data_IF_078332797149
#
_entry.id   IF_078332797149
#
_cell.length_a   1.000
_cell.length_b   1.000
_cell.length_c   1.000
_cell.angle_alpha   90.00
_cell.angle_beta   90.00
_cell.angle_gamma   90.00
#
_symmetry.space_group_name_H-M   'P 1'
#
loop_
_entity.id
_entity.type
_entity.pdbx_description
1 polymer ?
#
# COMPACT_ATOMS: atom_id res chain seq x y z
N UNK A 1 -6.47 -5.39 1.00
CA UNK A 1 -7.51 -6.35 0.06
C UNK A 1 -7.83 -5.54 -0.76
N UNK A 2 -8.31 -4.67 -0.64
CA UNK A 2 -9.20 -3.80 -1.86
C UNK A 2 -8.30 -3.69 -3.10
N UNK A 3 -7.17 -3.22 -2.91
CA UNK A 3 -6.37 -3.04 -4.34
C UNK A 3 -5.95 -4.74 -4.88
N UNK A 4 -6.34 -5.48 -4.24
CA UNK A 4 -5.90 -6.70 -4.75
C UNK A 4 -7.02 -7.02 -5.86
N UNK A 5 -8.62 -7.12 -5.36
CA UNK A 5 -9.54 -7.20 -6.23
C UNK A 5 -9.76 -5.79 -7.50
N UNK A 6 -9.27 -4.59 -6.88
CA UNK A 6 -9.21 -3.85 -7.90
C UNK A 6 -8.69 -3.97 -9.33
N UNK A 7 -7.13 -4.76 -8.89
CA UNK A 7 -6.01 -5.23 -9.68
C UNK A 7 -6.48 -5.95 -10.75
N UNK A 8 -7.12 -7.18 -10.10
CA UNK A 8 -8.09 -7.98 -11.21
C UNK A 8 -8.71 -7.62 -11.91
N UNK A 9 -9.60 -6.60 -10.98
CA UNK A 9 -10.75 -6.34 -12.43
C UNK A 9 -10.47 -5.17 -13.46
N UNK A 10 -9.48 -4.70 -12.93
CA UNK A 10 -8.41 -3.61 -13.92
C UNK A 10 -8.35 -4.16 -15.17
N UNK A 11 -7.37 -5.29 -15.31
CA UNK A 11 -6.94 -5.67 -16.02
C UNK A 11 -7.40 -7.12 -16.64
N UNK A 12 -8.60 -7.64 -16.57
CA UNK A 12 -9.66 -8.02 -16.84
C UNK A 12 -10.43 -7.46 -18.37
N UNK A 13 -11.01 -6.09 -17.07
CA UNK A 13 -12.56 -6.00 -17.74
C UNK A 13 -11.97 -4.21 -18.25
N UNK A 14 -11.79 -3.95 -17.32
CA UNK A 14 -12.17 -2.22 -18.15
C UNK A 14 -10.86 -1.41 -18.98
N UNK A 15 -9.52 -1.78 -18.64
CA UNK A 15 -8.66 -1.38 -18.83
C UNK A 15 -8.00 -0.31 -17.81
N UNK A 16 -6.78 0.35 -17.63
CA UNK A 16 -5.95 1.31 -16.77
C UNK A 16 -6.76 2.68 -17.11
N UNK A 17 -7.22 2.95 -17.91
CA UNK A 17 -7.47 4.35 -18.41
C UNK A 17 -9.36 4.99 -17.60
N UNK A 18 -9.83 4.01 -17.88
CA UNK A 18 -11.56 3.68 -17.25
C UNK A 18 -11.51 3.11 -16.09
N UNK A 19 -10.45 2.63 -15.79
CA UNK A 19 -10.56 2.66 -14.00
C UNK A 19 -9.52 3.59 -13.74
N UNK A 20 -9.03 4.34 -13.57
CA UNK A 20 -8.63 6.05 -13.27
C UNK A 20 -10.14 6.46 -13.26
N UNK A 21 -10.43 6.94 -14.04
CA UNK A 21 -11.44 7.34 -14.29
C UNK A 21 -12.84 7.45 -13.35
N UNK A 22 -13.18 5.95 -13.42
CA UNK A 22 -14.07 5.82 -12.33
C UNK A 22 -13.86 5.83 -10.78
N UNK A 23 -12.42 5.08 -10.69
CA UNK A 23 -12.12 5.24 -8.93
C UNK A 23 -11.87 6.45 -8.94
N UNK A 24 -11.84 7.85 -9.49
CA UNK A 24 -11.89 9.29 -9.44
C UNK A 24 -13.14 10.15 -9.02
N UNK A 25 -14.09 9.20 -9.69
CA UNK A 25 -15.51 9.57 -9.82
C UNK A 25 -16.03 9.06 -7.98
N UNK A 26 -15.75 7.96 -8.01
CA UNK A 26 -15.74 6.96 -6.64
C UNK A 26 -14.99 7.47 -5.39
N UNK A 27 -13.78 8.48 -5.63
CA UNK A 27 -13.28 8.97 -4.49
C UNK A 27 -13.87 10.14 -4.30
N UNK A 28 -14.42 11.03 -5.56
CA UNK A 28 -14.73 12.26 -4.93
C UNK A 28 -16.04 12.26 -4.36
N UNK A 29 -17.07 11.05 -4.69
CA UNK A 29 -18.16 10.74 -4.15
C UNK A 29 -18.00 10.29 -2.74
N UNK A 30 -16.99 9.39 -2.47
CA UNK A 30 -16.41 9.31 -1.32
C UNK A 30 -16.23 10.41 0.10
N UNK A 31 -15.44 11.27 -0.71
CA UNK A 31 -15.33 12.57 -0.15
C UNK A 31 -16.22 13.30 0.34
N UNK A 32 -17.12 13.86 -1.20
CA UNK A 32 -18.08 14.16 -0.76
C UNK A 32 -19.14 13.73 0.46
N UNK A 33 -19.54 12.28 0.36
CA UNK A 33 -20.64 11.88 1.59
C UNK A 33 -19.66 12.48 2.93
N UNK A 34 -18.26 11.71 2.62
CA UNK A 34 -17.42 11.99 4.33
C UNK A 34 -17.75 13.41 4.65
N UNK A 35 -17.74 14.59 4.13
CA UNK A 35 -18.19 15.85 4.00
C UNK A 35 -19.35 16.16 4.70
N UNK A 36 -20.42 15.91 4.26
CA UNK A 36 -22.19 15.41 4.42
C UNK A 36 -22.22 14.75 5.66
N UNK A 37 -21.50 14.20 5.94
CA UNK A 37 -21.96 12.75 7.26
C UNK A 37 -21.01 13.67 8.49
N UNK A 38 -20.37 14.41 8.50
CA UNK A 38 -19.71 15.20 9.48
C UNK A 38 -20.31 16.44 9.30
N UNK A 39 -21.01 17.12 8.30
CA UNK A 39 -21.65 18.35 8.28
C UNK A 39 -22.57 18.53 9.06
N UNK A 40 -23.65 17.48 8.73
CA UNK A 40 -24.73 17.16 9.42
C UNK A 40 -24.32 17.27 11.43
N UNK A 41 -23.76 16.41 11.78
CA UNK A 41 -23.57 15.99 13.15
C UNK A 41 -23.11 17.41 13.81
N UNK A 42 -22.25 17.78 13.19
CA UNK A 42 -21.65 19.61 13.56
C UNK A 42 -22.28 20.50 13.84
N UNK A 43 -23.48 20.50 13.33
CA UNK A 43 -24.15 21.57 13.35
C UNK A 43 -25.63 21.08 14.43
N UNK A 44 -25.52 19.62 14.82
CA UNK A 44 -26.51 19.57 15.70
C UNK A 44 -25.83 19.54 17.19
N UNK A 45 -24.51 19.37 17.00
CA UNK A 45 -23.41 18.88 18.65
C UNK A 45 -22.84 20.26 18.86
N UNK A 46 -23.03 21.56 18.14
CA UNK A 46 -22.71 22.59 18.38
C UNK A 46 -24.41 23.54 19.63
N UNK A 47 -25.11 22.49 19.04
CA UNK A 47 -26.30 22.62 20.49
C UNK A 47 -25.97 21.94 21.76
N UNK A 48 -25.24 21.24 21.52
CA UNK A 48 -24.82 20.05 22.61
C UNK A 48 -23.69 20.74 23.57
N UNK A 49 -22.88 21.81 23.38
CA UNK A 49 -21.65 22.45 24.41
C UNK A 49 -22.69 23.01 25.56
N UNK A 50 -23.95 23.05 25.60
CA UNK A 50 -25.00 23.99 26.45
C UNK A 50 -25.56 22.50 27.60
N UNK A 51 -25.43 21.36 27.32
CA UNK A 51 -26.08 20.29 27.60
C UNK A 51 -25.28 19.10 28.06
N UNK A 52 -25.19 18.18 29.42
CA UNK A 52 -24.11 18.08 30.00
C UNK A 52 -24.45 16.04 29.66
N UNK A 53 -25.85 15.78 28.54
CA UNK A 53 -25.78 14.37 27.93
C UNK A 53 -26.03 14.57 26.16
N UNK A 54 -24.88 14.24 25.74
CA UNK A 54 -24.63 14.16 24.29
C UNK A 54 -25.57 12.71 24.11
N UNK A 55 -26.38 13.11 23.02
CA UNK A 55 -26.67 11.33 22.28
C UNK A 55 -25.62 11.22 21.06
N UNK A 56 -25.95 9.41 21.72
CA UNK A 56 -24.68 8.91 20.48
C UNK A 56 -25.28 9.28 19.12
N UNK A 57 -24.44 9.28 18.59
CA UNK A 57 -25.03 9.57 16.76
C UNK A 57 -25.89 7.94 16.32
N UNK A 58 -26.56 8.06 15.68
CA UNK A 58 -27.94 7.54 15.15
C UNK A 58 -27.33 6.59 14.52
N UNK A 59 -27.51 4.95 14.49
CA UNK A 59 -26.81 3.87 13.47
C UNK A 59 -27.35 3.96 11.97
N UNK A 60 -27.89 5.16 11.64
CA UNK A 60 -28.07 5.49 10.02
C UNK A 60 -26.45 6.40 9.80
N UNK A 61 -26.39 7.69 10.81
CA UNK A 61 -25.37 7.94 10.69
C UNK A 61 -23.53 7.58 10.92
N UNK A 62 -23.67 6.44 11.87
CA UNK A 62 -22.34 5.54 11.75
C UNK A 62 -22.76 5.09 10.33
N UNK A 63 -23.89 4.52 9.58
CA UNK A 63 -23.72 3.43 8.48
C UNK A 63 -23.33 4.66 7.52
N UNK A 64 -23.48 5.64 7.22
CA UNK A 64 -23.40 6.69 6.56
C UNK A 64 -21.79 7.17 6.15
N UNK A 65 -21.46 6.85 7.35
CA UNK A 65 -19.85 7.52 7.63
C UNK A 65 -19.40 6.13 7.15
N UNK A 66 -19.74 5.24 7.47
CA UNK A 66 -18.58 3.64 7.16
C UNK A 66 -18.75 3.74 5.90
N UNK A 67 -19.63 3.66 5.30
CA UNK A 67 -20.09 3.60 3.58
C UNK A 67 -19.07 4.64 2.90
N UNK A 68 -19.47 5.77 3.10
CA UNK A 68 -18.29 6.97 2.26
C UNK A 68 -16.90 6.24 3.10
N UNK A 69 -16.30 6.26 3.87
CA UNK A 69 -14.90 5.66 4.01
C UNK A 69 -15.14 4.26 3.04
N UNK A 70 -15.57 3.62 3.00
CA UNK A 70 -15.00 2.75 2.03
C UNK A 70 -15.07 2.96 0.56
N UNK A 71 -16.36 3.84 0.36
CA UNK A 71 -16.29 4.20 -1.01
C UNK A 71 -15.20 5.08 -1.11
N UNK A 72 -14.93 6.01 -0.17
CA UNK A 72 -13.20 7.18 -0.58
C UNK A 72 -12.19 5.81 -0.53
N UNK A 73 -12.28 5.01 0.24
CA UNK A 73 -11.16 3.52 -0.19
C UNK A 73 -11.06 2.78 -1.33
N UNK A 74 -12.25 2.57 -1.80
CA UNK A 74 -12.20 2.00 -3.15
C UNK A 74 -11.64 2.87 -4.54
N UNK A 75 -12.09 4.19 -4.24
CA UNK A 75 -11.40 5.52 -5.51
C UNK A 75 -10.12 5.16 -4.93
N UNK A 76 -9.51 5.75 -3.97
CA UNK A 76 -8.21 5.88 -3.55
C UNK A 76 -7.13 4.56 -4.07
N UNK A 77 -7.71 3.75 -3.59
CA UNK A 77 -7.12 2.50 -3.91
C UNK A 77 -7.24 2.60 -5.24
N UNK A 78 -8.05 2.38 -6.42
CA UNK A 78 -8.24 2.13 -7.68
C UNK A 78 -7.19 3.20 -8.50
N UNK A 79 -7.20 4.50 -8.34
CA UNK A 79 -6.44 5.42 -8.56
C UNK A 79 -5.04 5.16 -8.17
N UNK A 80 -4.28 4.51 -7.24
CA UNK A 80 -3.08 4.61 -6.82
C UNK A 80 -2.23 3.38 -7.57
N UNK A 81 -3.16 1.90 -8.02
CA UNK A 81 -2.88 0.91 -8.88
C UNK A 81 -2.55 1.40 -9.60
N UNK A 82 -3.15 2.25 -10.66
CA UNK A 82 -3.43 2.65 -12.26
C UNK A 82 -2.98 3.86 -12.48
N UNK A 83 -2.71 4.94 -11.83
CA UNK A 83 -2.51 5.59 -12.30
C UNK A 83 -1.19 6.05 -12.33
N UNK A 84 0.03 5.42 -12.07
CA UNK A 84 1.65 5.45 -11.76
C UNK A 84 1.74 4.57 -13.24
N UNK A 85 0.72 3.76 -13.45
CA UNK A 85 1.56 2.65 -14.51
C UNK A 85 1.28 3.59 -15.80
N UNK A 86 -0.24 4.09 -16.04
CA UNK A 86 -0.78 4.66 -16.83
C UNK A 86 0.11 5.85 -17.36
N UNK A 87 0.51 6.75 -16.38
CA UNK A 87 1.57 7.72 -17.18
C UNK A 87 2.74 7.51 -17.10
N UNK A 88 3.06 5.94 -16.81
CA UNK A 88 4.45 5.48 -17.22
C UNK A 88 4.33 5.11 -18.61
N UNK A 89 3.49 4.58 -18.95
CA UNK A 89 2.78 4.36 -20.07
C UNK A 89 3.14 5.01 -21.49
N UNK A 90 2.86 6.40 -20.74
CA UNK A 90 2.89 7.57 -21.66
C UNK A 90 4.61 7.58 -22.59
N UNK A 91 5.16 6.93 -21.90
CA UNK A 91 6.73 6.73 -22.95
C UNK A 91 7.25 5.81 -23.50
N UNK A 92 7.39 5.68 -24.62
CA UNK A 92 8.20 4.50 -25.25
C UNK A 92 9.51 4.23 -24.97
N UNK A 93 9.65 2.79 -24.34
CA UNK A 93 10.72 2.41 -23.77
C UNK A 93 11.91 2.12 -24.86
N UNK A 94 11.48 1.84 -26.57
CA UNK A 94 12.78 1.58 -27.42
C UNK A 94 12.82 3.01 -27.72
N UNK A 95 12.76 4.12 -27.62
CA UNK A 95 13.34 5.69 -27.56
C UNK A 95 13.76 5.54 -26.39
N UNK A 96 15.46 6.17 -26.49
CA UNK A 96 16.48 6.28 -25.73
C UNK A 96 16.13 7.78 -24.68
N UNK A 97 15.50 8.50 -25.46
CA UNK A 97 15.35 10.13 -24.98
C UNK A 97 13.84 10.14 -24.08
N UNK A 98 12.52 9.11 -24.49
CA UNK A 98 11.20 9.09 -24.25
C UNK A 98 11.84 8.09 -23.18
N UNK A 99 12.60 7.08 -22.99
CA UNK A 99 13.35 6.16 -21.73
C UNK A 99 13.65 7.14 -20.27
N UNK A 100 14.23 8.28 -20.77
CA UNK A 100 15.16 8.96 -19.97
C UNK A 100 13.95 10.39 -19.46
N UNK A 101 13.09 10.74 -19.98
CA UNK A 101 11.73 11.40 -19.37
C UNK A 101 11.32 10.75 -19.12
N UNK A 102 10.60 9.29 -19.53
CA UNK A 102 10.27 7.87 -18.04
C UNK A 102 10.85 7.97 -16.88
N UNK A 103 12.12 8.02 -16.62
CA UNK A 103 13.21 8.20 -15.37
C UNK A 103 12.67 9.43 -14.59
N UNK A 104 12.64 10.57 -15.38
CA UNK A 104 12.53 11.50 -14.86
C UNK A 104 10.82 12.50 -14.48
N UNK A 105 9.88 11.38 -15.27
CA UNK A 105 8.62 11.40 -14.86
C UNK A 105 8.38 10.80 -13.08
N UNK A 106 8.92 9.47 -13.09
CA UNK A 106 9.00 9.26 -11.56
C UNK A 106 9.93 9.49 -10.52
N UNK A 107 11.10 10.35 -10.97
CA UNK A 107 11.50 11.31 -9.96
C UNK A 107 10.50 12.57 -9.50
N UNK A 108 9.85 13.24 -10.88
CA UNK A 108 9.25 14.02 -10.32
C UNK A 108 7.55 13.61 -9.66
N UNK A 109 7.63 12.41 -9.93
CA UNK A 109 6.18 12.10 -9.05
C UNK A 109 6.34 11.36 -7.70
N UNK A 110 7.86 11.11 -7.52
CA UNK A 110 7.82 10.80 -5.63
C UNK A 110 8.42 12.13 -5.42
N UNK A 111 8.77 13.58 -6.07
CA UNK A 111 9.03 14.37 -5.22
C UNK A 111 7.85 14.73 -5.17
N UNK A 112 6.99 15.28 -5.80
CA UNK A 112 5.04 15.77 -5.68
C UNK A 112 4.86 15.25 -4.67
N UNK A 113 4.54 13.66 -4.57
CA UNK A 113 4.27 12.72 -3.41
C UNK A 113 4.63 13.55 -2.03
N UNK A 114 5.97 13.16 -2.26
CA UNK A 114 6.34 13.63 -0.90
C UNK A 114 6.06 15.15 -0.49
N UNK A 115 6.51 16.04 -1.49
CA UNK A 115 5.14 17.29 -1.11
C UNK A 115 4.05 17.03 -0.48
N UNK A 116 3.40 16.36 -1.29
CA UNK A 116 1.66 16.53 -0.65
C UNK A 116 1.74 15.89 0.07
N UNK A 117 2.25 14.46 0.71
CA UNK A 117 2.22 14.07 2.17
C UNK A 117 2.86 15.22 3.34
N UNK A 118 3.66 15.86 3.35
CA UNK A 118 4.47 17.01 3.92
C UNK A 118 3.13 17.99 3.92
N UNK A 119 2.80 18.64 2.97
CA UNK A 119 1.47 19.51 2.93
C UNK A 119 0.01 18.63 3.64
N UNK A 120 -0.09 17.35 3.40
CA UNK A 120 -1.16 16.86 4.39
C UNK A 120 -0.64 16.86 5.81
N UNK A 121 0.17 16.53 6.48
CA UNK A 121 0.41 15.93 7.77
C UNK A 121 0.60 17.62 8.46
N UNK A 122 1.00 18.77 7.67
CA UNK A 122 1.05 19.62 8.43
C UNK A 122 -0.14 21.03 8.27
N UNK A 123 -0.67 20.73 6.72
CA UNK A 123 -1.87 21.41 7.02
C UNK A 123 -3.26 21.13 7.08
N UNK A 124 -3.50 19.86 6.57
CA UNK A 124 -4.68 19.77 6.68
C UNK A 124 -5.13 19.05 7.63
N UNK A 125 -3.82 18.00 8.32
CA UNK A 125 -4.02 17.66 10.11
C UNK A 125 -4.48 18.89 10.84
N UNK A 126 -4.16 19.94 10.81
CA UNK A 126 -4.12 21.18 11.66
C UNK A 126 -5.69 22.08 11.21
N UNK A 127 -5.76 21.93 10.55
CA UNK A 127 -7.54 22.14 9.71
C UNK A 127 -8.48 21.00 10.40
N UNK A 128 -8.21 19.80 10.11
CA UNK A 128 -8.64 19.13 10.88
C UNK A 128 -8.77 19.00 12.63
N UNK A 129 -7.82 19.28 13.38
CA UNK A 129 -7.56 19.15 14.39
C UNK A 129 -8.37 20.58 15.15
N UNK A 130 -7.76 21.72 14.47
CA UNK A 130 -8.11 22.97 14.94
C UNK A 130 -9.31 23.77 13.98
N UNK A 131 -10.11 23.44 13.28
CA UNK A 131 -11.26 23.67 12.84
C UNK A 131 -12.48 22.89 12.14
N UNK A 132 -12.58 22.22 11.70
CA UNK A 132 -13.34 20.81 11.41
C UNK A 132 -13.00 19.99 10.67
N UNK A 133 -13.17 18.75 10.62
CA UNK A 133 -13.25 17.65 9.92
C UNK A 133 -14.12 17.56 8.44
N UNK A 134 -15.09 18.53 8.89
CA UNK A 134 -15.87 18.94 6.89
C UNK A 134 -15.19 19.77 6.04
N UNK A 135 -14.76 20.44 6.68
CA UNK A 135 -13.96 21.98 5.90
C UNK A 135 -12.71 20.95 5.24
N UNK A 136 -11.82 19.94 6.39
CA UNK A 136 -10.53 19.22 5.43
C UNK A 136 -11.14 18.00 4.66
N UNK A 137 -12.14 17.27 4.59
CA UNK A 137 -13.10 16.44 3.62
C UNK A 137 -13.29 16.92 2.58
N UNK A 138 -13.94 18.67 2.75
CA UNK A 138 -14.53 19.68 1.36
C UNK A 138 -13.12 19.99 0.78
N UNK A 139 -12.10 20.11 1.28
CA UNK A 139 -10.85 20.39 0.63
C UNK A 139 -10.26 19.39 -0.43
N UNK A 140 -10.19 17.82 0.16
CA UNK A 140 -9.64 17.19 -0.31
C UNK A 140 -10.85 16.65 -1.16
N UNK A 141 -12.35 16.64 -1.42
CA UNK A 141 -13.32 16.59 -2.35
C UNK A 141 -12.75 17.27 -3.78
N UNK A 142 -12.46 18.83 -3.08
CA UNK A 142 -12.25 19.61 -4.79
C UNK A 142 -10.90 19.67 -5.24
N UNK A 143 -10.05 19.06 -4.50
CA UNK A 143 -8.63 19.23 -4.99
C UNK A 143 -8.72 17.67 -5.97
N UNK A 144 -9.43 16.76 -5.45
CA UNK A 144 -10.05 15.83 -6.50
C UNK A 144 -10.60 16.15 -7.78
N UNK A 145 -11.97 16.91 -7.41
CA UNK A 145 -12.21 17.30 -8.47
C UNK A 145 -10.86 18.16 -9.20
N UNK A 146 -10.64 18.86 -9.06
CA UNK A 146 -9.87 20.01 -10.24
C UNK A 146 -8.91 18.82 -10.67
N UNK A 147 -8.17 17.90 -9.96
CA UNK A 147 -7.34 16.80 -10.44
C UNK A 147 -7.91 16.10 -11.94
N UNK A 148 -9.39 15.64 -11.46
CA UNK A 148 -10.15 15.00 -12.49
C UNK A 148 -9.92 15.38 -13.21
N UNK A 149 -10.74 16.85 -13.82
CA UNK A 149 -10.65 18.28 -14.54
C UNK A 149 -9.72 18.07 -15.47
N UNK A 150 -8.33 18.26 -14.74
CA UNK A 150 -7.31 18.40 -15.76
C UNK A 150 -6.62 17.50 -15.81
N UNK A 151 -7.46 16.19 -15.37
CA UNK A 151 -6.45 14.96 -16.35
C UNK A 151 -7.79 14.95 -17.54
N UNK A 152 -8.67 15.17 -17.41
CA UNK A 152 -9.76 15.07 -18.63
C UNK A 152 -9.73 16.23 -19.69
N UNK A 153 -9.21 17.46 -19.17
CA UNK A 153 -8.60 18.13 -20.35
C UNK A 153 -7.96 17.74 -21.35
N UNK A 154 -6.77 16.87 -20.59
CA UNK A 154 -5.61 16.32 -21.90
C UNK A 154 -6.16 15.33 -22.33
N UNK A 155 -6.80 14.39 -22.24
CA UNK A 155 -7.66 13.29 -22.43
C UNK A 155 -7.61 12.93 -24.27
N UNK A 156 -7.22 13.88 -24.79
CA UNK A 156 -7.05 13.64 -26.16
C UNK A 156 -6.13 13.80 -26.63
N UNK A 157 -4.73 14.16 -25.36
CA UNK A 157 -3.16 13.84 -25.82
C UNK A 157 -2.73 12.02 -25.31
N UNK A 158 -3.56 11.57 -24.57
CA UNK A 158 -3.01 10.31 -23.79
C UNK A 158 -2.79 9.40 -25.53
N UNK A 159 -1.16 8.65 -25.24
CA UNK A 159 -1.44 7.27 -25.73
C UNK A 159 -1.93 6.33 -25.15
N UNK A 160 -2.82 5.45 -25.78
CA UNK A 160 -3.89 4.56 -25.49
C UNK A 160 -3.06 3.07 -26.33
N UNK A 161 -2.04 2.30 -25.14
CA UNK A 161 -1.70 1.27 -25.51
C UNK A 161 -2.59 -0.19 -25.70
N UNK A 162 -2.78 -0.03 -27.00
CA UNK A 162 -3.82 -1.76 -26.95
C UNK A 162 -3.65 -2.55 -26.59
N UNK A 163 -2.91 -2.98 -25.11
CA UNK A 163 -2.38 -4.24 -24.88
C UNK A 163 -3.18 -5.71 -25.52
N UNK A 164 -2.53 -5.98 -27.03
CA UNK A 164 -2.63 -7.10 -27.69
C UNK A 164 -2.95 -8.43 -26.84
N UNK A 165 -3.79 -9.14 -27.26
CA UNK A 165 -4.53 -9.96 -26.60
C UNK A 165 -3.60 -10.22 -25.02
N UNK A 166 -4.23 -9.60 -24.04
CA UNK A 166 -3.92 -10.13 -22.47
C UNK A 166 -5.03 -11.03 -21.86
N UNK A 167 -5.94 -10.98 -22.48
CA UNK A 167 -7.23 -12.34 -22.28
C UNK A 167 -6.25 -13.41 -21.63
N UNK A 168 -6.20 -13.89 -20.34
CA UNK A 168 -6.27 -13.62 -19.19
C UNK A 168 -5.29 -14.10 -18.26
N UNK A 169 -4.01 -13.62 -18.10
CA UNK A 169 -3.18 -14.18 -17.54
C UNK A 169 -3.22 -14.74 -16.28
N UNK A 170 -4.56 -13.66 -15.43
CA UNK A 170 -5.16 -15.02 -13.94
C UNK A 170 -5.72 -15.45 -14.30
N UNK A 171 -7.10 -15.57 -15.35
CA UNK A 171 -7.78 -16.95 -15.57
C UNK A 171 -6.74 -17.89 -16.38
N UNK A 172 -5.23 -17.61 -16.59
CA UNK A 172 -4.81 -18.58 -17.22
C UNK A 172 -3.97 -19.53 -15.96
N UNK A 173 -3.93 -18.65 -14.99
CA UNK A 173 -3.42 -18.64 -13.77
C UNK A 173 -4.66 -19.82 -13.00
N UNK A 174 -5.47 -19.31 -13.17
CA UNK A 174 -7.14 -20.15 -12.30
C UNK A 174 -7.13 -21.69 -12.85
N UNK A 175 -7.04 -21.15 -14.23
CA UNK A 175 -7.17 -22.67 -15.29
C UNK A 175 -5.64 -23.83 -15.20
N UNK A 176 -4.87 -23.28 -14.57
CA UNK A 176 -3.77 -23.92 -14.31
C UNK A 176 -4.35 -24.54 -13.01
N UNK A 177 -4.13 -24.24 -12.29
CA UNK A 177 -5.13 -24.42 -10.64
C UNK A 177 -6.21 -25.64 -10.78
N UNK A 178 -7.13 -25.12 -11.54
CA UNK A 178 -8.42 -26.21 -11.87
C UNK A 178 -8.17 -27.22 -13.14
N UNK A 179 -7.25 -27.31 -13.85
CA UNK A 179 -7.13 -28.47 -14.37
C UNK A 179 -5.77 -29.27 -13.99
N UNK A 180 -4.87 -28.41 -13.02
CA UNK A 180 -4.32 -29.49 -12.17
C UNK A 180 -4.98 -30.55 -10.81
N UNK A 181 -5.93 -29.92 -10.47
CA UNK A 181 -6.98 -30.19 -9.64
C UNK A 181 -8.16 -31.70 -10.25
N UNK A 182 -8.20 -31.30 -11.22
CA UNK A 182 -8.88 -32.40 -12.46
C UNK A 182 -7.90 -33.36 -12.00
N UNK A 183 -6.81 -33.14 -12.66
CA UNK A 183 -5.69 -34.22 -12.94
C UNK A 183 -5.37 -34.66 -11.99
N UNK A 184 -5.47 -34.48 -11.03
CA UNK A 184 -4.94 -34.81 -9.40
C UNK A 184 -4.53 -36.06 -9.25
N UNK A 185 -5.53 -37.15 -9.64
CA UNK A 185 -6.01 -38.34 -10.05
C UNK A 185 -5.28 -39.20 -10.85
N UNK A 186 -4.83 -38.69 -11.83
CA UNK A 186 -4.70 -39.49 -12.99
C UNK A 186 -3.51 -39.80 -12.63
N UNK A 187 -3.23 -41.29 -13.45
CA UNK A 187 -1.54 -41.77 -13.52
C UNK A 187 -1.35 -41.43 -15.12
N UNK A 188 0.20 -40.98 -15.26
CA UNK A 188 0.20 -40.66 -16.47
C UNK A 188 0.51 -41.94 -17.43
N UNK A 189 0.23 -42.44 -18.67
CA UNK A 189 0.39 -43.13 -19.63
C UNK A 189 1.61 -43.42 -20.03
N UNK A 190 1.91 -44.68 -20.28
CA UNK A 190 3.08 -44.86 -21.31
C UNK A 190 3.66 -44.35 -22.47
N UNK A 191 2.80 -44.42 -23.18
CA UNK A 191 2.83 -43.23 -24.11
C UNK A 191 3.62 -41.97 -23.69
N UNK A 192 2.89 -41.29 -23.12
CA UNK A 192 3.09 -39.60 -22.72
C UNK A 192 4.00 -39.26 -21.91
N UNK A 193 5.23 -40.40 -21.42
CA UNK A 193 5.88 -40.54 -20.69
C UNK A 193 7.26 -40.14 -21.85
N UNK A 194 6.97 -40.43 -23.08
CA UNK A 194 7.83 -39.97 -23.97
C UNK A 194 8.52 -38.75 -24.69
N UNK A 195 6.45 -37.93 -24.48
CA UNK A 195 6.32 -36.96 -25.12
C UNK A 195 6.65 -35.74 -24.29
N UNK A 196 6.35 -36.25 -22.95
CA UNK A 196 6.24 -35.60 -21.85
C UNK A 196 7.97 -35.42 -21.36
N UNK A 197 8.67 -36.44 -21.81
CA UNK A 197 9.85 -36.66 -21.16
C UNK A 197 11.05 -35.63 -21.94
N UNK A 198 10.44 -35.62 -22.93
CA UNK A 198 11.37 -34.40 -23.64
C UNK A 198 10.83 -32.93 -23.20
N UNK A 199 9.38 -32.82 -22.45
CA UNK A 199 9.48 -31.21 -21.87
C UNK A 199 9.98 -31.56 -20.76
N UNK A 200 10.06 -32.53 -19.95
CA UNK A 200 10.65 -32.64 -18.17
C UNK A 200 11.76 -32.63 -18.21
N UNK A 201 12.81 -33.25 -19.83
CA UNK A 201 13.89 -32.47 -20.01
C UNK A 201 14.83 -31.37 -19.81
N UNK A 202 14.39 -30.16 -20.25
CA UNK A 202 14.15 -28.89 -19.89
C UNK A 202 14.63 -28.61 -18.66
N UNK A 203 16.14 -28.81 -17.78
CA UNK A 203 15.82 -28.18 -16.67
C UNK A 203 16.36 -26.90 -17.02
N UNK A 204 14.40 -26.00 -16.17
CA UNK A 204 14.73 -25.06 -16.25
C UNK A 204 13.22 -24.69 -15.22
N UNK A 205 13.05 -25.25 -14.26
CA UNK A 205 11.76 -24.46 -13.72
C UNK A 205 12.03 -25.40 -11.54
N UNK A 206 12.24 -24.83 -10.97
CA UNK A 206 11.76 -24.87 -9.86
C UNK A 206 11.50 -26.22 -9.55
N UNK A 207 12.19 -27.44 -8.37
CA UNK A 207 11.73 -29.04 -8.13
C UNK A 207 10.66 -28.65 -7.22
N UNK A 208 9.83 -28.05 -6.96
CA UNK A 208 8.70 -26.93 -5.86
C UNK A 208 7.82 -27.28 -6.64
N UNK A 209 6.53 -27.42 -6.25
CA UNK A 209 5.29 -27.04 -6.54
C UNK A 209 4.83 -28.30 -8.21
N UNK A 210 5.69 -29.67 -7.77
CA UNK A 210 5.45 -30.69 -9.14
C UNK A 210 3.87 -30.84 -9.16
N UNK A 211 2.80 -30.82 -8.55
CA UNK A 211 1.67 -31.33 -8.84
C UNK A 211 0.80 -30.37 -10.18
N UNK A 212 1.52 -29.14 -10.07
CA UNK A 212 1.09 -28.07 -11.27
C UNK A 212 1.27 -28.52 -12.15
N UNK A 213 2.65 -29.57 -12.66
CA UNK A 213 2.80 -30.30 -13.78
C UNK A 213 1.92 -31.28 -14.14
N UNK A 214 0.78 -31.71 -13.70
CA UNK A 214 -0.54 -32.39 -13.77
C UNK A 214 -1.54 -31.82 -14.81
N UNK A 215 -1.06 -30.01 -14.68
CA UNK A 215 -1.77 -29.40 -15.69
C UNK A 215 -1.49 -29.62 -17.38
N UNK A 216 -0.28 -29.86 -17.45
CA UNK A 216 0.22 -29.95 -18.73
C UNK A 216 -0.57 -31.14 -19.34
N UNK A 217 -0.93 -32.19 -18.55
CA UNK A 217 -1.54 -33.30 -19.32
C UNK A 217 -2.91 -33.07 -19.42
N UNK A 218 -3.31 -33.38 -21.08
CA UNK A 218 -4.42 -33.45 -21.36
C UNK A 218 -5.38 -34.28 -21.29
N UNK A 219 -5.53 -35.46 -20.00
CA UNK A 219 -6.20 -36.17 -19.94
C UNK A 219 -8.01 -36.07 -19.67
N UNK A 220 -8.36 -34.67 -19.76
CA UNK A 220 -9.68 -35.15 -19.83
C UNK A 220 -10.09 -34.32 -20.68
N UNK A 221 -11.26 -34.99 -21.61
CA UNK A 221 -11.61 -34.81 -22.99
C UNK A 221 -12.45 -33.82 -23.17
N UNK A 222 -12.20 -33.02 -22.18
CA UNK A 222 -13.24 -31.90 -22.25
C UNK A 222 -12.90 -30.07 -21.48
N UNK A 223 -10.95 -30.35 -21.18
CA UNK A 223 -10.12 -29.73 -21.01
C UNK A 223 -9.04 -29.34 -21.61
N UNK A 224 -8.60 -28.08 -22.28
CA UNK A 224 -7.62 -27.47 -22.79
C UNK A 224 -6.31 -27.27 -22.21
N UNK A 225 -5.70 -28.38 -22.12
CA UNK A 225 -4.19 -28.53 -21.43
C UNK A 225 -4.09 -27.47 -21.38
N UNK A 226 -2.60 -26.57 -20.35
CA UNK A 226 -2.11 -25.72 -20.48
C UNK A 226 -1.03 -25.42 -20.70
N UNK A 227 0.18 -24.59 -21.15
CA UNK A 227 1.25 -24.73 -21.64
C UNK A 227 2.19 -24.30 -20.12
N UNK A 228 3.97 -24.70 -20.79
CA UNK A 228 4.76 -25.10 -19.79
C UNK A 228 4.70 -23.37 -19.48
N UNK A 229 4.77 -22.36 -20.05
CA UNK A 229 4.55 -20.74 -19.22
C UNK A 229 3.99 -20.66 -18.43
N UNK A 230 2.34 -21.21 -18.59
CA UNK A 230 1.60 -20.80 -18.06
C UNK A 230 1.81 -21.52 -16.15
N UNK A 231 2.13 -22.80 -16.30
CA UNK A 231 2.50 -23.72 -14.99
C UNK A 231 3.77 -23.42 -14.43
N UNK A 232 5.01 -22.69 -15.11
CA UNK A 232 5.65 -22.00 -14.01
C UNK A 232 5.66 -20.71 -14.04
N UNK A 233 4.70 -19.66 -14.67
CA UNK A 233 4.36 -18.18 -14.07
C UNK A 233 3.27 -18.68 -12.49
N UNK A 234 2.71 -19.48 -12.68
CA UNK A 234 1.93 -20.38 -11.44
C UNK A 234 2.41 -21.11 -10.34
N UNK A 235 3.68 -21.72 -10.93
CA UNK A 235 4.66 -22.06 -9.66
C UNK A 235 5.34 -20.87 -9.27
N UNK A 236 5.97 -19.67 -9.66
CA UNK A 236 6.86 -18.63 -9.20
C UNK A 236 5.22 -17.94 -8.18
N UNK A 237 4.21 -17.90 -8.62
CA UNK A 237 3.29 -16.75 -7.56
C UNK A 237 3.19 -17.76 -6.51
N UNK A 238 2.98 -18.66 -6.81
CA UNK A 238 2.83 -20.10 -5.30
C UNK A 238 3.94 -19.93 -4.49
N UNK A 239 5.16 -19.46 -4.84
CA UNK A 239 6.44 -19.24 -4.26
C UNK A 239 6.65 -17.88 -3.38
N UNK A 240 5.64 -17.05 -4.00
CA UNK A 240 5.54 -15.90 -3.49
C UNK A 240 4.77 -15.26 -2.56
N UNK A 241 3.54 -16.81 -2.08
CA UNK A 241 2.27 -16.39 -0.87
C UNK A 241 3.17 -16.62 0.24
N UNK A 242 3.78 -17.60 0.57
CA UNK A 242 4.67 -17.84 1.56
C UNK A 242 5.47 -16.40 2.34
N UNK A 243 6.25 -15.51 1.41
CA UNK A 243 6.96 -14.62 1.60
C UNK A 243 6.11 -13.58 2.11
N UNK A 244 4.81 -13.46 1.35
CA UNK A 244 3.69 -12.21 1.66
C UNK A 244 2.97 -12.41 2.23
N UNK A 245 3.06 -13.78 2.85
CA UNK A 245 2.01 -14.15 4.51
C UNK A 245 3.50 -13.56 5.62
N UNK A 246 4.71 -13.88 5.43
CA UNK A 246 5.04 -13.47 6.45
C UNK A 246 5.90 -12.00 6.31
N UNK A 247 5.46 -11.47 5.34
CA UNK A 247 5.44 -9.94 5.37
C UNK A 247 4.37 -9.04 6.10
N UNK A 248 3.54 -9.56 6.20
CA UNK A 248 1.60 -9.09 6.64
C UNK A 248 2.16 -8.91 8.37
N UNK A 249 2.90 -9.40 8.83
CA UNK A 249 3.37 -9.18 10.25
C UNK A 249 4.17 -7.35 10.37
N UNK A 250 5.08 -6.90 9.12
CA UNK A 250 5.35 -6.14 9.13
C UNK A 250 3.98 -4.67 8.88
N UNK A 251 2.79 -5.39 8.38
CA UNK A 251 1.39 -4.34 7.92
C UNK A 251 1.14 -4.19 9.48
N UNK A 252 1.08 -5.04 10.26
CA UNK A 252 0.26 -5.08 11.44
C UNK A 252 1.33 -4.26 12.58
N UNK A 253 2.31 -4.08 12.23
CA UNK A 253 3.52 -2.90 13.25
C UNK A 253 3.01 -1.99 12.52
N UNK A 254 3.39 -1.61 11.20
CA UNK A 254 3.24 -0.14 10.46
C UNK A 254 2.02 0.31 10.79
N UNK A 255 0.91 -0.49 10.62
CA UNK A 255 -0.55 0.36 11.44
C UNK A 255 -0.78 0.81 12.83
N UNK A 256 0.39 0.69 13.53
CA UNK A 256 0.00 1.26 14.92
C UNK A 256 0.87 2.61 14.88
N UNK A 257 1.56 3.16 13.77
CA UNK A 257 1.58 4.17 13.85
C UNK A 257 1.25 5.61 13.40
N UNK A 258 0.24 4.86 12.97
CA UNK A 258 -1.39 5.73 12.08
C UNK A 258 -2.31 5.70 13.37
N UNK A 259 -2.35 5.05 14.03
CA UNK A 259 -3.60 4.46 14.97
C UNK A 259 -3.13 4.82 16.26
N UNK A 260 -2.42 3.54 17.30
CA UNK A 260 -2.63 3.61 18.54
C UNK A 260 -1.57 4.54 19.49
N UNK A 261 -0.28 5.40 18.03
CA UNK A 261 0.82 6.04 18.36
C UNK A 261 -0.47 7.43 18.39
N UNK A 262 -0.95 7.92 17.26
CA UNK A 262 -1.82 8.53 17.68
C UNK A 262 -2.38 9.45 18.38
N UNK A 263 -3.20 7.70 19.00
CA UNK A 263 -4.03 7.83 20.47
C UNK A 263 -3.29 8.06 21.40
N UNK A 264 -1.79 7.59 21.73
CA UNK A 264 -1.02 8.00 22.41
C UNK A 264 -0.53 9.30 22.64
N UNK A 265 -0.63 10.03 21.18
CA UNK A 265 0.26 11.33 21.29
C UNK A 265 -0.92 12.55 21.77
N UNK A 266 -2.12 12.59 21.43
CA UNK A 266 -3.55 12.64 21.98
C UNK A 266 -3.29 13.02 23.70
N UNK A 267 -2.75 12.15 24.42
CA UNK A 267 -2.78 12.37 26.15
C UNK A 267 -1.88 13.04 26.89
N UNK A 268 -0.67 13.10 25.38
CA UNK A 268 0.52 14.06 25.99
C UNK A 268 0.28 15.50 25.93
N UNK A 269 1.15 15.91 26.14
CA UNK A 269 1.71 17.54 26.08
C UNK A 269 1.89 17.76 24.42
N UNK A 270 1.35 18.68 23.82
CA UNK A 270 1.80 18.52 22.37
C UNK A 270 1.74 20.36 22.26
N UNK A 271 2.05 20.63 23.32
CA UNK A 271 2.62 22.12 23.22
C UNK A 271 3.88 22.18 22.52
N UNK A 272 4.11 23.22 21.14
CA UNK A 272 5.17 23.90 21.04
C UNK A 272 5.76 25.18 21.23
N UNK A 273 6.10 25.61 22.06
CA UNK A 273 6.28 26.98 22.70
C UNK A 273 4.85 27.35 23.17
N UNK A 274 4.69 28.70 23.29
CA UNK A 274 3.57 29.34 24.14
C UNK A 274 2.09 28.91 23.71
N UNK A 275 2.36 29.32 22.41
CA UNK A 275 1.09 29.32 21.81
C UNK A 275 0.64 28.36 20.82
N UNK A 276 1.01 27.25 20.20
CA UNK A 276 1.03 26.19 19.20
C UNK A 276 0.61 25.00 19.80
N UNK A 277 -0.35 24.29 19.95
CA UNK A 277 -0.52 23.05 20.18
C UNK A 277 -0.08 21.95 18.41
N UNK A 278 0.11 21.42 18.31
CA UNK A 278 0.58 20.60 17.35
C UNK A 278 -0.46 18.88 17.81
N UNK A 279 -1.14 19.43 16.06
CA UNK A 279 -2.21 18.17 15.82
C UNK A 279 -1.95 16.94 16.14
N UNK A 280 -2.34 16.06 16.89
CA UNK A 280 -1.81 14.56 17.31
C UNK A 280 -1.71 13.78 16.29
N UNK A 281 -2.22 14.05 15.12
CA UNK A 281 -2.13 12.94 13.88
C UNK A 281 -0.84 13.82 13.17
N UNK A 282 -0.22 14.97 13.12
CA UNK A 282 1.15 15.82 12.69
C UNK A 282 2.05 15.21 12.95
N UNK A 283 2.30 14.52 14.57
CA UNK A 283 3.80 13.72 14.41
C UNK A 283 3.64 13.04 13.82
N UNK A 284 3.02 12.32 13.02
CA UNK A 284 3.42 11.63 11.92
C UNK A 284 4.44 12.06 10.77
N UNK A 285 5.16 13.27 11.02
CA UNK A 285 5.91 14.37 10.17
C UNK A 285 7.55 13.80 10.16
N UNK A 286 7.47 13.13 11.84
CA UNK A 286 8.75 12.71 12.31
C UNK A 286 9.33 11.12 11.55
N UNK A 287 8.17 10.30 11.20
CA UNK A 287 8.12 9.27 10.02
C UNK A 287 8.58 9.99 8.83
N UNK A 288 7.81 10.30 8.35
CA UNK A 288 7.92 11.25 6.67
C UNK A 288 9.42 11.80 7.07
N UNK A 289 9.74 12.56 7.63
CA UNK A 289 11.18 13.40 7.09
C UNK A 289 12.64 11.75 7.90
N UNK A 290 11.93 11.05 8.95
CA UNK A 290 13.12 10.22 8.78
C UNK A 290 13.04 9.12 7.42
N UNK A 291 12.26 8.99 6.56
CA UNK A 291 12.46 8.47 5.46
C UNK A 291 13.04 9.16 4.14
N UNK A 292 13.10 10.94 4.30
CA UNK A 292 13.79 11.27 3.64
C UNK A 292 15.37 11.20 4.24
N UNK A 293 15.49 11.39 5.38
CA UNK A 293 16.65 11.65 5.33
C UNK A 293 17.19 10.06 5.42
N UNK A 294 16.77 9.06 5.98
CA UNK A 294 17.65 8.09 5.48
C UNK A 294 17.69 7.64 3.91
N UNK A 295 16.48 7.67 3.39
CA UNK A 295 16.63 7.03 1.60
C UNK A 295 17.87 7.28 0.95
N UNK A 296 18.43 8.66 1.14
CA UNK A 296 19.59 9.15 0.49
C UNK A 296 20.97 8.35 0.91
N UNK A 297 20.48 7.90 2.21
CA UNK A 297 22.04 7.68 2.93
C UNK A 297 22.00 6.10 2.61
N UNK A 298 20.81 5.61 2.64
CA UNK A 298 20.78 4.10 1.87
C UNK A 298 21.32 3.95 0.71
N UNK A 299 21.17 4.84 -0.23
CA UNK A 299 21.55 4.55 -1.75
C UNK A 299 22.69 5.25 -2.02
N UNK A 300 23.22 6.69 -1.38
CA UNK A 300 24.62 6.99 -1.92
C UNK A 300 25.54 6.53 -0.44
N UNK A 301 25.47 5.92 0.35
CA UNK A 301 26.38 5.36 1.32
C UNK A 301 26.47 4.38 1.86
N UNK A 302 25.39 3.43 1.99
CA UNK A 302 24.96 2.01 2.32
C UNK A 302 25.27 1.22 1.07
N UNK A 303 24.61 1.73 0.02
CA UNK A 303 24.87 0.78 -1.11
C UNK A 303 26.52 0.63 -1.60
N UNK A 304 26.94 1.90 -1.81
CA UNK A 304 28.25 1.51 -2.25
C UNK A 304 29.31 1.10 -1.33
N UNK A 305 28.70 0.98 0.40
CA UNK A 305 29.71 0.87 1.07
C UNK A 305 29.54 -0.76 1.46
N UNK A 306 28.09 -1.20 0.72
CA UNK A 306 28.12 -2.93 1.12
C UNK A 306 28.59 -3.78 0.03
N UNK A 307 28.53 -2.61 -1.36
CA UNK A 307 28.65 -3.34 -2.36
C UNK A 307 30.07 -4.01 -2.43
N UNK A 308 31.13 -2.94 -2.03
CA UNK A 308 32.50 -3.42 -1.51
C UNK A 308 32.68 -4.71 -1.39
N UNK A 309 32.02 -4.74 0.02
CA UNK A 309 32.10 -6.33 1.03
C UNK A 309 31.87 -7.57 0.28
N UNK A 310 30.25 -7.13 -0.46
CA UNK A 310 29.12 -8.14 -1.03
C UNK A 310 29.55 -8.77 -2.02
N UNK A 311 30.28 -7.89 -2.97
CA UNK A 311 30.07 -7.97 -4.38
C UNK A 311 28.59 -8.12 -5.18
N UNK A 312 27.60 -7.47 -4.76
CA UNK A 312 26.45 -7.37 -5.04
C UNK A 312 26.16 -6.15 -6.20
N UNK A 313 25.80 -6.01 -7.21
CA UNK A 313 25.53 -4.42 -7.72
C UNK A 313 24.40 -3.48 -6.60
N UNK A 314 23.23 -4.30 -5.78
CA UNK A 314 22.53 -3.91 -5.37
C UNK A 314 22.61 -3.58 -3.77
N UNK A 315 24.12 -4.09 -3.62
CA UNK A 315 24.68 -4.11 -2.32
C UNK A 315 24.18 -5.37 -1.02
N UNK A 316 22.95 -5.60 -1.17
CA UNK A 316 22.57 -6.50 -0.59
C UNK A 316 21.30 -7.51 -1.10
N UNK A 317 20.53 -8.76 -1.33
CA UNK A 317 19.84 -9.15 -2.03
C UNK A 317 18.51 -8.01 -1.01
N UNK A 318 17.78 -8.44 -2.10
CA UNK A 318 16.19 -7.80 -1.64
C UNK A 318 15.71 -8.12 -0.71
N UNK A 319 15.43 -9.94 -0.48
CA UNK A 319 15.11 -10.29 1.00
C UNK A 319 15.55 -10.31 2.10
N UNK A 320 17.51 -9.51 2.16
CA UNK A 320 17.86 -8.96 3.19
C UNK A 320 17.29 -7.98 3.62
N UNK A 321 17.06 -7.15 2.76
CA UNK A 321 16.73 -6.07 3.10
C UNK A 321 15.44 -5.74 3.59
N UNK A 322 14.43 -6.65 2.98
CA UNK A 322 13.03 -7.13 3.65
C UNK A 322 13.16 -7.50 4.85
N UNK A 323 14.15 -8.44 5.01
CA UNK A 323 14.41 -9.07 6.64
C UNK A 323 15.10 -7.76 7.71
N UNK A 324 16.12 -7.30 7.22
CA UNK A 324 17.00 -6.11 8.39
C UNK A 324 15.42 -5.14 8.29
N UNK A 325 14.37 -5.19 7.62
CA UNK A 325 13.09 -3.98 8.31
C UNK A 325 12.39 -4.36 8.55
N UNK A 326 12.37 -5.85 8.81
CA UNK A 326 10.86 -6.84 9.62
C UNK A 326 11.58 -6.47 10.90
N UNK A 327 13.68 -6.99 11.17
CA UNK A 327 13.98 -6.47 12.46
C UNK A 327 13.72 -5.20 13.16
N UNK A 328 14.18 -4.44 12.21
CA UNK A 328 13.97 -3.31 13.08
C UNK A 328 12.53 -2.66 13.56
N UNK A 329 11.48 -3.23 12.41
CA UNK A 329 10.12 -2.79 12.94
C UNK A 329 9.65 -3.37 14.44
N UNK A 330 10.47 -4.85 14.94
CA UNK A 330 10.23 -5.40 15.88
C UNK A 330 10.80 -4.19 17.34
N UNK A 331 12.31 -3.49 16.78
CA UNK A 331 12.60 -3.21 17.50
C UNK A 331 11.98 -1.74 18.04
N UNK A 332 11.47 -0.94 17.30
CA UNK A 332 10.83 0.06 16.81
C UNK A 332 9.38 -0.47 17.85
N UNK A 333 8.91 -1.44 17.93
CA UNK A 333 7.90 -1.89 19.25
C UNK A 333 8.09 -1.96 20.77
N UNK A 334 9.31 -2.70 20.25
CA UNK A 334 10.21 -2.64 21.69
C UNK A 334 10.45 -1.07 22.49
N UNK A 335 10.66 -0.21 21.49
CA UNK A 335 10.92 1.19 22.26
C UNK A 335 9.19 1.85 22.22
N UNK A 336 8.46 1.48 21.61
CA UNK A 336 7.17 1.92 22.02
C UNK A 336 6.46 1.61 22.97
N UNK A 337 6.59 0.01 23.62
CA UNK A 337 6.37 -0.36 24.34
C UNK A 337 7.14 0.55 25.53
N UNK A 338 8.20 0.43 26.24
CA UNK A 338 8.91 1.10 26.67
C UNK A 338 8.96 2.76 26.90
N UNK A 339 8.57 3.35 26.10
CA UNK A 339 7.74 4.81 25.66
C UNK A 339 6.46 4.90 26.64
N UNK A 340 5.62 3.83 26.50
CA UNK A 340 4.05 3.72 26.84
C UNK A 340 4.30 3.23 28.46
N UNK A 341 5.55 2.52 28.89
CA UNK A 341 5.26 2.47 30.36
C UNK A 341 5.57 3.66 30.79
N UNK A 342 6.61 3.89 30.53
CA UNK A 342 7.25 5.78 30.95
C UNK A 342 5.49 6.64 31.06
N UNK A 343 5.52 6.82 30.04
CA UNK A 343 4.09 7.24 30.09
C UNK A 343 2.38 6.79 31.11
N UNK A 344 2.60 5.97 31.06
CA UNK A 344 1.52 5.07 31.93
C UNK A 344 2.44 5.65 33.70
N UNK A 345 3.48 5.37 33.83
CA UNK A 345 3.99 5.63 34.82
C UNK A 345 3.73 7.07 35.22
N UNK A 346 3.82 7.69 34.25
CA UNK A 346 3.60 9.28 34.51
C UNK A 346 2.50 10.03 35.00
N UNK A 347 1.38 9.29 33.82
CA UNK A 347 -0.22 9.07 34.87
C UNK A 347 -0.16 8.47 36.16
N UNK A 348 0.22 8.04 36.56
CA UNK A 348 0.07 7.13 37.67
C UNK A 348 1.05 7.88 39.19
N UNK A 349 1.80 8.71 38.60
CA UNK A 349 2.70 9.52 39.62
C UNK A 349 1.68 10.98 39.82
N UNK A 350 1.44 11.41 39.12
CA UNK A 350 0.72 12.32 39.01
C UNK A 350 -0.99 12.23 39.08
N UNK A 351 -1.43 11.00 39.41
CA UNK A 351 -2.83 10.48 39.65
C UNK A 351 -3.99 10.89 38.56
N UNK A 352 -3.43 10.25 37.46
CA UNK A 352 -4.06 10.69 36.27
C UNK A 352 -5.03 9.99 35.45
N UNK A 353 -4.48 8.65 35.85
CA UNK A 353 -4.83 7.24 35.69
C UNK A 353 -6.89 7.24 35.36
N UNK A 354 -7.51 7.44 35.92
CA UNK A 354 -8.97 7.76 36.29
C UNK A 354 -9.46 8.93 35.10
N UNK A 355 -8.76 9.71 34.69
CA UNK A 355 -8.96 10.84 34.23
C UNK A 355 -8.62 10.61 32.56
N UNK A 356 -9.29 10.10 31.60
CA UNK A 356 -9.35 9.87 30.26
C UNK A 356 -9.06 10.59 29.19
N UNK A 357 -9.44 12.08 29.88
CA UNK A 357 -9.53 13.20 29.23
C UNK A 357 -8.20 14.54 29.79
N UNK A 358 -7.50 13.95 31.03
CA UNK A 358 -6.45 14.69 31.19
C UNK A 358 -5.54 14.63 30.13
N UNK A 359 -4.52 16.03 29.67
CA UNK A 359 -3.27 15.57 29.19
C UNK A 359 -2.18 15.40 30.87
N UNK A 360 -1.44 14.11 30.33
CA UNK A 360 -0.22 13.99 31.01
C UNK A 360 0.73 14.77 31.11
N UNK A 361 1.60 15.12 31.76
CA UNK A 361 2.61 16.30 31.86
C UNK A 361 4.04 15.81 30.98
N UNK A 362 3.51 14.62 30.27
CA UNK A 362 4.73 14.50 29.35
C UNK A 362 4.80 14.68 27.78
N UNK A 363 6.04 15.37 27.53
CA UNK A 363 6.07 15.93 26.21
C UNK A 363 5.82 14.81 25.09
N UNK A 364 5.10 15.62 24.22
CA UNK A 364 5.00 14.67 23.09
C UNK A 364 6.36 14.02 22.21
N UNK A 365 6.97 15.00 22.41
CA UNK A 365 8.50 14.68 21.75
C UNK A 365 9.21 13.27 22.11
N UNK A 366 8.77 12.69 23.49
CA UNK A 366 9.09 11.44 24.05
C UNK A 366 8.54 9.99 22.67
N UNK A 367 7.93 10.75 21.98
CA UNK A 367 7.15 9.49 20.70
C UNK A 367 8.68 9.61 19.26
N UNK A 368 9.27 10.63 19.19
CA UNK A 368 10.20 10.82 17.87
C UNK A 368 10.81 9.19 17.90
N UNK A 369 11.85 9.06 18.96
CA UNK A 369 12.39 7.62 18.26
C UNK A 369 11.80 6.85 18.22
N UNK A 370 10.04 6.66 18.53
CA UNK A 370 9.36 5.64 17.66
C UNK A 370 8.91 5.63 16.53
N UNK A 371 8.69 6.83 16.05
CA UNK A 371 8.22 7.38 14.85
C UNK A 371 9.19 7.35 13.67
N UNK A 372 10.33 7.77 14.37
CA UNK A 372 11.95 7.95 13.43
C UNK A 372 12.22 6.21 13.25
N UNK A 373 12.45 5.49 13.97
CA UNK A 373 12.65 4.05 13.67
C UNK A 373 11.61 3.87 12.71
N UNK A 374 10.53 3.72 13.14
CA UNK A 374 8.80 3.81 12.08
C UNK A 374 9.16 4.56 10.73
N UNK A 375 10.15 5.20 10.49
CA UNK A 375 10.46 5.66 9.39
C UNK A 375 11.90 4.81 8.63
N UNK A 376 12.89 4.98 9.46
CA UNK A 376 13.87 4.29 8.99
C UNK A 376 13.71 2.57 8.68
N UNK A 377 12.60 1.56 9.04
CA UNK A 377 12.49 0.54 9.04
C UNK A 377 11.87 0.49 7.76
N UNK A 378 10.57 1.71 7.29
CA UNK A 378 10.46 1.70 6.23
C UNK A 378 10.81 1.83 4.53
N UNK A 379 12.23 2.58 4.76
CA UNK A 379 12.93 2.56 3.71
C UNK A 379 13.60 1.14 3.04
N UNK A 380 13.96 0.16 4.29
CA UNK A 380 13.92 -1.08 4.23
C UNK A 380 12.86 -2.11 3.47
N UNK A 381 11.93 -1.98 4.23
CA UNK A 381 10.72 -2.96 4.16
C UNK A 381 9.91 -2.65 3.30
N UNK A 382 9.79 -1.06 2.83
CA UNK A 382 8.33 -1.01 1.84
C UNK A 382 9.38 -0.95 0.52
N UNK A 383 10.04 -0.35 0.27
CA UNK A 383 10.71 -0.26 -0.63
C UNK A 383 11.60 -1.80 -1.54
N UNK A 384 11.97 -2.73 -0.51
CA UNK A 384 12.91 -3.97 -0.59
C UNK A 384 11.25 -5.00 -1.00
N UNK A 385 9.96 -4.47 -0.38
CA UNK A 385 8.77 -5.19 -0.92
C UNK A 385 8.51 -4.98 -2.33
N UNK A 386 8.23 -3.39 -2.22
CA UNK A 386 8.23 -2.98 -3.93
C UNK A 386 9.28 -3.81 -4.92
N UNK A 387 10.37 -3.44 -4.56
CA UNK A 387 11.27 -4.16 -5.54
C UNK A 387 10.75 -5.92 -5.89
N UNK A 388 10.93 -6.43 -4.87
CA UNK A 388 10.80 -7.71 -4.88
C UNK A 388 9.73 -8.26 -5.50
N UNK A 389 8.26 -7.93 -5.25
CA UNK A 389 7.17 -8.36 -5.90
C UNK A 389 7.13 -7.56 -7.43
N UNK A 390 7.74 -6.46 -7.28
CA UNK A 390 7.69 -6.64 -8.96
C UNK A 390 8.67 -6.87 -9.75
N UNK A 391 9.68 -7.40 -9.17
CA UNK A 391 11.06 -8.37 -9.99
C UNK A 391 10.44 -9.54 -10.32
N UNK A 392 10.25 -10.25 -9.10
CA UNK A 392 9.63 -11.70 -9.21
C UNK A 392 8.48 -12.18 -10.17
N UNK A 393 7.73 -10.75 -9.93
CA UNK A 393 5.94 -10.94 -10.79
C UNK A 393 6.56 -11.66 -12.22
N UNK A 394 5.91 -12.81 -12.96
CA UNK A 394 5.52 -12.75 -14.28
C UNK A 394 5.42 -11.66 -15.10
N UNK A 395 6.13 -11.58 -16.23
CA UNK A 395 5.72 -9.86 -17.29
C UNK A 395 4.80 -9.73 -17.31
N UNK A 396 3.56 -10.75 -17.44
CA UNK A 396 1.87 -10.61 -17.78
C UNK A 396 1.22 -9.91 -16.25
N UNK A 397 2.06 -10.24 -15.20
CA UNK A 397 1.53 -10.27 -13.81
C UNK A 397 2.14 -9.13 -13.02
N UNK A 398 2.56 -8.25 -13.05
CA UNK A 398 3.46 -7.17 -12.79
C UNK A 398 2.31 -6.10 -11.98
N UNK A 399 0.94 -6.06 -12.20
CA UNK A 399 -0.11 -5.52 -11.76
C UNK A 399 -0.70 -6.34 -10.47
N UNK A 400 0.28 -7.59 -10.80
CA UNK A 400 -0.40 -8.77 -9.22
C UNK A 400 0.60 -8.58 -8.71
N UNK A 401 1.78 -8.56 -8.62
CA UNK A 401 2.73 -7.89 -8.34
C UNK A 401 2.93 -6.60 -7.21
N UNK A 402 2.70 -5.76 -7.81
CA UNK A 402 2.21 -4.22 -7.00
C UNK A 402 0.99 -4.26 -6.24
N UNK A 403 0.24 -5.38 -6.40
CA UNK A 403 -1.32 -5.24 -5.67
C UNK A 403 -0.99 -6.19 -4.48
N UNK A 404 -0.07 -7.27 -4.56
CA UNK A 404 0.55 -8.07 -3.33
C UNK A 404 1.54 -6.90 -2.65
N UNK A 405 2.21 -6.35 -2.92
CA UNK A 405 3.15 -5.22 -2.29
C UNK A 405 1.68 -4.53 -1.96
N UNK A 406 1.07 -4.10 -2.76
CA UNK A 406 -0.08 -2.59 -1.79
C UNK A 406 -0.58 -3.36 -0.97
N UNK A 407 -1.46 -4.32 -0.68
CA UNK A 407 -1.93 -4.80 -0.09
C UNK A 407 -0.87 -5.37 1.44
N UNK A 408 0.53 -5.19 1.20
CA UNK A 408 1.51 -5.10 2.35
C UNK A 408 1.45 -3.33 2.79
N UNK A 409 1.12 -2.97 2.67
CA UNK A 409 1.09 -1.23 2.08
C UNK A 409 0.11 -0.27 2.70
N UNK A 410 -0.96 -1.05 2.60
CA UNK A 410 -2.43 -0.51 2.70
C UNK A 410 -3.10 -1.21 4.19
#
# INVERSE_FOLDING_TARGET
MVPLFTSLFVDSVLGRFRTILFSCLIYIMGFGFLTLSVLHPYLKQSDCVNKTLCNSPSSFQVLFFYISLYLASVGGSGFRVCARAFGADQFDETNSGECKSKSSFFNWWCFAGSIGIIFSHLILNCIQDNMSWAIAFGISCIVMMVALTVFLLRMHTFRFNVKQNNTDAILDIIQVFVVAEKNWRSKPSIDHEQAVGTAYHTPSGSHQFKFLDKALIGFSKNLIPCSISQVEDAKVLLQLVPIWITCLIYVVVSSQTTTFFTRQSITLDRSIGPNFQIPAASIYIFTTLSVVFFGPIYDCLFIPLVRVVTGNPNGITTLQRIGCGIFFSTTSMVVAAVIEKKRLQAALNFGLIDNPNATIPMSVLWLVPQYALSGFESVFTLIGLQEFFYDQSPKGLTSLGLSLFTACTA
#
